data_IF_846807932321
#
_entry.id   IF_846807932321
#
_cell.length_a   1.000
_cell.length_b   1.000
_cell.length_c   1.000
_cell.angle_alpha   90.00
_cell.angle_beta   90.00
_cell.angle_gamma   90.00
#
_symmetry.space_group_name_H-M   'P 1'
#
loop_
_entity.id
_entity.type
_entity.pdbx_description
1 polymer ?
#
# COMPACT_ATOMS: atom_id res chain seq x y z
N UNK A 1 -15.15 31.03 16.98
CA UNK A 1 -13.59 29.97 16.89
C UNK A 1 -13.84 29.28 15.66
N UNK A 2 -13.72 29.61 14.08
CA UNK A 2 -13.79 29.06 13.26
C UNK A 2 -12.55 27.45 13.29
N UNK A 3 -13.47 26.41 13.25
CA UNK A 3 -12.77 25.17 13.06
C UNK A 3 -11.97 25.86 11.80
N UNK A 4 -10.41 26.23 11.99
CA UNK A 4 -9.80 25.67 10.53
C UNK A 4 -9.88 24.09 10.12
N UNK A 5 -10.41 23.56 8.89
CA UNK A 5 -10.23 22.64 8.49
C UNK A 5 -9.44 22.24 7.63
N UNK A 6 -8.01 22.04 8.81
CA UNK A 6 -6.97 21.78 8.27
C UNK A 6 -7.35 19.84 7.21
N UNK A 7 -7.33 20.68 5.99
CA UNK A 7 -6.90 20.15 4.62
C UNK A 7 -6.45 18.41 4.79
N UNK A 8 -7.40 17.39 4.76
CA UNK A 8 -6.46 16.41 4.94
C UNK A 8 -5.09 15.98 4.06
N UNK A 9 -5.27 16.72 3.00
CA UNK A 9 -4.16 16.68 1.84
C UNK A 9 -3.02 17.52 2.05
N UNK A 10 -3.47 18.74 2.99
CA UNK A 10 -1.45 19.19 3.50
C UNK A 10 -1.28 18.36 4.72
N UNK A 11 -2.32 17.69 5.35
CA UNK A 11 -1.85 16.74 6.73
C UNK A 11 -0.91 15.90 6.56
N UNK A 12 -1.34 14.97 5.02
CA UNK A 12 -1.46 14.20 3.78
C UNK A 12 0.32 14.39 3.64
N UNK A 13 0.67 15.38 2.99
CA UNK A 13 1.42 15.73 1.88
C UNK A 13 2.68 16.58 3.38
N UNK A 14 2.49 16.63 4.40
CA UNK A 14 3.92 17.26 5.16
C UNK A 14 4.14 15.59 6.19
N UNK A 15 3.33 14.51 6.07
CA UNK A 15 3.59 12.86 6.60
C UNK A 15 4.38 12.98 5.52
N UNK A 16 4.07 12.71 4.37
CA UNK A 16 4.91 12.05 3.27
C UNK A 16 6.05 12.90 3.32
N UNK A 17 6.63 13.85 3.30
CA UNK A 17 7.25 15.15 3.02
C UNK A 17 8.55 14.89 4.29
N UNK A 18 7.81 15.16 5.06
CA UNK A 18 8.65 14.96 6.63
C UNK A 18 9.18 13.66 7.08
N UNK A 19 7.96 12.30 6.80
CA UNK A 19 8.39 11.44 7.59
C UNK A 19 8.88 10.10 6.11
N UNK A 20 8.56 10.09 4.89
CA UNK A 20 8.78 9.14 3.72
C UNK A 20 9.93 9.82 3.16
N UNK A 21 9.42 11.17 2.78
CA UNK A 21 11.11 11.57 1.84
C UNK A 21 12.11 11.64 3.05
N UNK A 22 12.17 12.55 4.21
CA UNK A 22 12.91 12.80 5.72
C UNK A 22 14.05 11.76 5.85
N UNK A 23 13.61 10.79 5.68
CA UNK A 23 14.31 9.75 6.07
C UNK A 23 15.07 9.13 5.10
N UNK A 24 16.33 9.21 5.06
CA UNK A 24 16.98 8.70 4.02
C UNK A 24 17.19 6.93 3.98
N UNK A 25 16.95 6.44 4.69
CA UNK A 25 16.83 5.05 4.72
C UNK A 25 15.78 4.70 3.79
N UNK A 26 14.80 5.25 4.16
CA UNK A 26 13.17 4.83 3.65
C UNK A 26 13.51 5.48 1.47
N UNK A 27 13.54 6.50 1.85
CA UNK A 27 13.75 7.35 0.54
C UNK A 27 14.84 5.78 -0.45
N UNK A 28 15.63 5.41 0.34
CA UNK A 28 16.59 4.75 -0.68
C UNK A 28 15.85 3.35 -0.49
N UNK A 29 15.14 2.84 -0.01
CA UNK A 29 14.31 1.66 -0.14
C UNK A 29 13.00 1.56 -0.95
N UNK A 30 12.73 2.98 -1.09
CA UNK A 30 11.84 3.04 -2.45
C UNK A 30 11.75 2.44 -3.30
N UNK A 31 12.77 2.88 -4.41
CA UNK A 31 13.21 2.69 -5.48
C UNK A 31 13.11 0.72 -5.61
N UNK A 32 13.85 0.10 -5.02
CA UNK A 32 13.43 -1.96 -4.68
C UNK A 32 12.53 -1.91 -4.55
N UNK A 33 11.73 -1.73 -4.06
CA UNK A 33 10.37 -1.47 -3.53
C UNK A 33 9.14 -1.10 -5.37
N UNK A 34 9.44 -0.18 -5.56
CA UNK A 34 9.08 0.38 -6.40
C UNK A 34 9.08 -0.74 -7.81
N UNK A 35 10.43 -1.11 -7.87
CA UNK A 35 10.69 -2.13 -8.75
C UNK A 35 9.75 -3.52 -8.79
N UNK A 36 10.14 -3.99 -7.26
CA UNK A 36 9.62 -5.47 -6.67
C UNK A 36 8.19 -5.33 -7.15
N UNK A 37 7.22 -4.28 -6.58
CA UNK A 37 5.73 -4.29 -6.85
C UNK A 37 5.42 -4.10 -8.36
N UNK A 38 6.56 -3.82 -9.25
CA UNK A 38 5.83 -3.97 -11.03
C UNK A 38 6.82 -4.84 -10.91
N UNK A 39 7.89 -5.99 -10.69
CA UNK A 39 6.95 -7.55 -10.90
C UNK A 39 6.35 -7.57 -10.35
N UNK A 40 5.88 -8.05 -9.11
CA UNK A 40 4.95 -8.68 -8.72
C UNK A 40 3.58 -8.33 -9.72
N UNK A 41 3.09 -7.30 -9.95
CA UNK A 41 2.18 -6.80 -10.83
C UNK A 41 1.80 -7.66 -11.90
N UNK A 42 3.26 -7.41 -12.92
CA UNK A 42 3.45 -8.40 -13.80
C UNK A 42 3.42 -9.77 -13.68
N UNK A 43 3.58 -10.27 -12.70
CA UNK A 43 3.72 -11.61 -12.92
C UNK A 43 2.19 -11.97 -12.45
N UNK A 44 1.57 -11.25 -11.56
CA UNK A 44 -0.10 -11.43 -11.06
C UNK A 44 -0.70 -11.77 -12.16
N UNK A 45 -0.32 -10.67 -12.98
CA UNK A 45 -1.32 -10.58 -14.69
C UNK A 45 -1.09 -12.11 -15.33
N UNK A 46 0.21 -12.02 -15.47
CA UNK A 46 0.46 -13.20 -16.35
C UNK A 46 0.45 -14.73 -15.32
N UNK A 47 0.26 -14.51 -14.01
CA UNK A 47 -0.62 -15.99 -13.61
C UNK A 47 -2.06 -16.05 -13.51
N UNK A 48 -2.46 -14.76 -13.83
CA UNK A 48 -4.24 -14.65 -14.10
C UNK A 48 -4.14 -15.47 -15.49
N UNK A 49 -3.21 -14.93 -16.12
CA UNK A 49 -3.59 -15.58 -18.18
C UNK A 49 -3.34 -17.11 -17.98
N UNK A 50 -2.26 -17.75 -17.55
CA UNK A 50 -2.08 -19.04 -17.41
C UNK A 50 -3.25 -19.50 -16.34
N UNK A 51 -4.03 -19.63 -15.41
CA UNK A 51 -4.57 -19.90 -15.24
C UNK A 51 -5.98 -19.96 -16.20
N UNK A 52 -6.42 -18.97 -17.16
CA UNK A 52 -7.23 -19.00 -17.96
C UNK A 52 -6.89 -20.17 -19.03
N UNK A 53 -5.98 -20.15 -19.62
CA UNK A 53 -4.96 -21.06 -20.59
C UNK A 53 -5.24 -22.47 -19.82
N UNK A 54 -5.21 -22.62 -18.65
CA UNK A 54 -5.13 -24.07 -18.04
C UNK A 54 -6.72 -24.49 -18.54
N UNK A 55 -7.35 -23.42 -17.84
CA UNK A 55 -9.35 -24.11 -17.94
C UNK A 55 -9.12 -23.98 -19.34
N UNK A 56 -8.99 -24.03 -20.39
CA UNK A 56 -8.86 -23.68 -21.85
C UNK A 56 -8.50 -25.06 -22.28
N UNK A 57 -7.42 -25.18 -22.06
CA UNK A 57 -6.28 -26.45 -21.76
C UNK A 57 -7.20 -27.57 -21.43
N UNK A 58 -7.89 -27.85 -20.40
CA UNK A 58 -8.89 -29.11 -19.91
C UNK A 58 -10.02 -29.02 -20.57
N UNK A 59 -10.70 -27.83 -21.32
CA UNK A 59 -11.93 -28.22 -21.93
C UNK A 59 -11.35 -28.93 -23.32
N UNK A 60 -10.45 -28.42 -23.90
CA UNK A 60 -9.98 -29.17 -25.19
C UNK A 60 -9.22 -30.42 -25.20
N UNK A 61 -8.95 -31.29 -23.75
CA UNK A 61 -8.32 -32.79 -23.49
C UNK A 61 -6.87 -32.44 -23.79
N UNK A 62 -6.24 -30.96 -24.11
CA UNK A 62 -4.97 -30.84 -24.28
C UNK A 62 -4.04 -31.11 -23.00
N UNK A 63 -2.25 -31.36 -23.28
CA UNK A 63 -1.57 -31.98 -22.40
C UNK A 63 -1.36 -30.16 -21.80
N UNK A 64 -2.26 -30.28 -19.92
CA UNK A 64 -2.49 -28.99 -19.35
C UNK A 64 -1.10 -28.78 -18.80
N UNK A 65 0.08 -30.01 -18.73
CA UNK A 65 1.44 -30.24 -17.62
C UNK A 65 2.10 -28.34 -17.86
N UNK A 66 1.90 -28.39 -18.35
CA UNK A 66 2.77 -27.61 -19.37
C UNK A 66 2.57 -25.63 -19.09
N UNK A 67 1.27 -25.76 -19.01
CA UNK A 67 0.68 -24.29 -18.71
C UNK A 67 0.63 -24.27 -17.02
N UNK A 68 0.02 -25.59 -16.39
CA UNK A 68 0.21 -25.61 -15.04
C UNK A 68 1.81 -25.74 -14.57
N UNK A 69 2.77 -25.63 -15.24
CA UNK A 69 4.17 -25.53 -14.43
C UNK A 69 4.69 -24.19 -14.63
N UNK A 70 3.87 -23.61 -16.09
CA UNK A 70 4.41 -22.06 -15.88
C UNK A 70 3.44 -21.35 -15.21
N UNK A 71 2.07 -21.57 -14.88
CA UNK A 71 1.31 -20.69 -13.43
C UNK A 71 1.75 -20.88 -12.34
N UNK A 72 2.61 -22.01 -11.86
CA UNK A 72 3.37 -22.45 -10.54
C UNK A 72 4.39 -21.40 -10.42
N UNK A 73 5.35 -21.60 -11.20
CA UNK A 73 6.79 -20.86 -11.33
C UNK A 73 6.38 -19.32 -11.04
N UNK A 74 5.23 -18.71 -12.42
CA UNK A 74 4.76 -17.27 -12.14
C UNK A 74 4.18 -17.00 -10.50
N UNK A 75 3.32 -17.69 -10.33
CA UNK A 75 2.83 -17.45 -8.46
C UNK A 75 3.87 -17.32 -7.35
N UNK A 76 4.92 -18.42 -7.70
CA UNK A 76 5.90 -18.45 -6.70
C UNK A 76 6.77 -16.78 -6.71
N UNK A 77 7.39 -17.01 -8.01
CA UNK A 77 8.16 -15.46 -8.38
C UNK A 77 6.88 -14.00 -7.83
N UNK A 78 5.79 -14.10 -8.04
CA UNK A 78 4.82 -13.42 -7.47
C UNK A 78 5.12 -13.20 -5.99
N UNK A 79 5.07 -14.03 -5.39
CA UNK A 79 4.34 -14.44 -3.91
C UNK A 79 5.64 -13.77 -3.32
N UNK A 80 7.09 -14.82 -3.44
CA UNK A 80 8.73 -13.86 -3.17
C UNK A 80 8.59 -12.53 -3.28
N UNK A 81 8.40 -11.91 -4.65
CA UNK A 81 8.48 -10.77 -4.82
C UNK A 81 7.52 -9.76 -3.96
N UNK A 82 6.15 -10.41 -3.50
CA UNK A 82 5.25 -9.65 -2.60
C UNK A 82 5.62 -9.84 -1.31
N UNK A 83 6.23 -11.04 -0.77
CA UNK A 83 6.68 -10.90 0.65
C UNK A 83 8.47 -10.31 0.53
N UNK A 84 9.26 -10.03 -0.30
CA UNK A 84 9.98 -9.53 -0.48
C UNK A 84 10.39 -7.76 -0.15
N UNK A 85 8.80 -7.38 -0.37
CA UNK A 85 8.75 -5.53 -0.66
C UNK A 85 8.32 -5.63 0.69
N UNK A 86 7.36 -6.35 0.96
CA UNK A 86 7.13 -6.05 2.48
C UNK A 86 8.07 -6.20 3.42
N UNK A 87 8.90 -7.07 3.69
CA UNK A 87 10.21 -7.43 3.91
C UNK A 87 11.15 -5.98 4.17
N UNK A 88 11.42 -5.50 2.84
CA UNK A 88 12.42 -4.41 3.11
C UNK A 88 12.00 -3.13 3.68
N UNK A 89 10.48 -3.11 3.29
CA UNK A 89 9.90 -1.83 4.13
C UNK A 89 9.83 -2.00 5.49
N UNK A 90 9.78 -3.23 6.41
CA UNK A 90 9.30 -3.49 7.48
C UNK A 90 10.58 -2.97 8.24
N UNK A 91 11.68 -3.32 7.71
CA UNK A 91 13.14 -2.06 8.36
C UNK A 91 13.15 -1.41 8.52
N UNK A 92 12.18 0.00 7.28
CA UNK A 92 12.57 1.28 7.25
C UNK A 92 11.38 1.61 8.05
N UNK A 93 9.92 1.15 8.66
CA UNK A 93 8.84 1.56 9.23
C UNK A 93 9.53 1.29 10.88
N UNK A 94 10.14 0.57 10.97
CA UNK A 94 10.92 0.30 12.56
C UNK A 94 11.52 1.86 12.75
N UNK A 95 12.28 2.24 11.46
CA UNK A 95 13.01 3.07 11.44
C UNK A 95 12.41 4.71 11.78
N UNK A 96 11.13 4.80 11.11
CA UNK A 96 10.47 5.80 11.51
C UNK A 96 9.85 6.10 12.13
N UNK A 97 9.28 4.48 13.39
CA UNK A 97 8.75 4.81 14.64
C UNK A 97 9.89 5.09 15.56
N UNK A 98 10.92 4.84 15.38
CA UNK A 98 12.25 5.33 16.59
C UNK A 98 12.50 6.83 15.83
N UNK A 99 12.47 7.49 14.68
CA UNK A 99 12.67 8.83 14.59
C UNK A 99 11.19 9.53 15.17
N UNK A 100 10.37 9.53 14.83
CA UNK A 100 8.80 9.53 15.23
C UNK A 100 8.88 9.41 16.90
N UNK A 101 9.40 8.72 17.84
CA UNK A 101 9.56 8.89 19.53
C UNK A 101 10.50 9.78 19.84
N UNK A 102 12.07 9.80 19.31
CA UNK A 102 12.96 10.38 19.32
C UNK A 102 12.52 11.95 19.45
N UNK A 103 11.58 12.45 18.18
CA UNK A 103 11.22 13.70 17.57
C UNK A 103 10.55 14.11 18.70
N UNK A 104 9.43 13.17 18.90
CA UNK A 104 7.96 13.35 20.04
C UNK A 104 8.75 13.68 20.99
N UNK A 105 9.61 13.22 21.69
CA UNK A 105 10.58 13.30 23.06
C UNK A 105 11.08 14.08 23.26
N UNK A 106 12.31 14.66 22.02
CA UNK A 106 12.49 16.22 21.95
C UNK A 106 11.55 17.45 22.50
N UNK A 107 10.38 17.06 21.87
CA UNK A 107 9.07 18.19 22.36
C UNK A 107 8.90 18.10 23.29
N UNK A 108 8.83 17.03 24.30
CA UNK A 108 8.16 17.03 25.52
C UNK A 108 9.73 17.42 26.64
N UNK A 109 10.84 17.03 26.32
CA UNK A 109 11.77 17.22 27.21
C UNK A 109 11.91 18.95 27.13
N UNK A 110 11.17 19.82 26.19
CA UNK A 110 11.96 21.44 26.31
C UNK A 110 10.45 21.70 26.29
N UNK A 111 9.56 21.06 27.36
CA UNK A 111 8.43 21.58 27.65
C UNK A 111 8.89 22.25 29.19
N UNK A 112 8.11 23.46 29.50
CA UNK A 112 8.42 24.50 30.83
C UNK A 112 7.94 23.22 31.76
N UNK A 113 8.67 23.04 32.87
CA UNK A 113 8.21 22.70 34.24
C UNK A 113 6.27 22.70 34.47
N UNK A 114 5.98 23.24 34.84
CA UNK A 114 4.62 23.74 34.52
C UNK A 114 3.52 22.87 33.84
N UNK A 115 4.30 23.53 32.05
CA UNK A 115 3.18 22.45 31.64
C UNK A 115 3.82 20.76 31.19
N UNK A 116 5.01 20.53 31.55
CA UNK A 116 5.11 18.95 31.59
C UNK A 116 3.95 19.00 32.86
N UNK A 117 4.05 19.39 34.05
CA UNK A 117 3.52 18.73 35.40
C UNK A 117 2.12 18.67 35.18
N UNK A 118 1.41 19.53 34.47
CA UNK A 118 -0.08 19.70 34.11
C UNK A 118 -0.68 18.16 33.34
N UNK A 119 0.33 18.10 32.33
CA UNK A 119 -0.06 16.94 31.24
C UNK A 119 0.34 15.16 32.06
N UNK A 120 1.37 15.32 32.70
CA UNK A 120 1.46 14.19 33.49
C UNK A 120 2.13 13.11 32.66
N UNK A 121 3.16 12.60 33.17
CA UNK A 121 3.99 11.05 32.57
C UNK A 121 3.31 10.21 31.76
N UNK A 122 2.25 9.51 32.41
CA UNK A 122 1.56 9.00 31.43
C UNK A 122 0.83 9.12 30.51
N UNK A 123 0.44 10.44 30.43
CA UNK A 123 -0.35 11.16 29.10
C UNK A 123 0.28 11.31 28.37
N UNK A 124 1.55 11.71 28.50
CA UNK A 124 2.83 12.17 27.61
C UNK A 124 3.06 10.50 26.45
N UNK A 125 3.65 9.49 27.35
CA UNK A 125 3.95 8.45 26.67
C UNK A 125 2.40 7.76 26.25
N UNK A 126 1.46 7.83 26.41
CA UNK A 126 0.53 7.49 25.71
C UNK A 126 0.57 7.98 24.53
N UNK A 127 0.51 9.56 24.59
CA UNK A 127 0.66 10.47 23.48
C UNK A 127 1.81 9.94 21.97
N UNK A 128 2.89 9.74 22.99
CA UNK A 128 4.37 9.11 21.96
C UNK A 128 3.83 8.63 21.30
N UNK A 129 3.51 7.40 22.06
CA UNK A 129 3.64 5.80 21.38
C UNK A 129 2.26 5.80 20.20
N UNK A 130 0.68 6.18 21.04
CA UNK A 130 0.11 6.13 19.65
C UNK A 130 0.37 7.13 18.47
N UNK A 131 1.10 8.22 18.50
CA UNK A 131 1.13 8.76 17.65
C UNK A 131 2.22 8.14 16.88
N UNK A 132 3.61 7.54 17.12
CA UNK A 132 4.69 6.79 16.62
C UNK A 132 4.29 5.24 15.56
N UNK A 133 3.07 5.05 16.63
CA UNK A 133 2.09 3.72 15.85
C UNK A 133 1.64 4.10 14.76
N UNK A 134 0.58 4.88 14.92
CA UNK A 134 -0.26 5.59 13.56
C UNK A 134 1.12 5.70 12.58
N UNK A 135 1.62 6.53 12.88
CA UNK A 135 2.66 7.31 12.16
C UNK A 135 3.24 5.70 10.86
N UNK A 136 3.63 4.97 11.60
CA UNK A 136 4.05 3.92 11.69
C UNK A 136 3.21 2.67 10.38
N UNK A 137 1.94 2.67 11.41
CA UNK A 137 1.06 1.91 10.36
C UNK A 137 0.66 2.34 9.17
N UNK A 138 -0.02 4.02 9.54
CA UNK A 138 -0.20 4.79 7.99
C UNK A 138 0.76 4.57 6.78
N UNK A 139 2.21 4.93 6.81
CA UNK A 139 3.14 4.84 6.30
C UNK A 139 3.69 3.35 5.19
N UNK A 140 3.27 2.10 6.46
CA UNK A 140 3.30 1.40 6.00
C UNK A 140 2.26 0.30 5.07
N UNK A 141 0.59 0.84 5.57
CA UNK A 141 -0.39 0.36 4.61
C UNK A 141 -0.35 1.69 2.71
N UNK A 142 0.15 2.74 3.18
CA UNK A 142 0.73 3.42 2.25
C UNK A 142 1.27 2.81 1.08
N UNK A 143 2.60 2.38 1.69
CA UNK A 143 3.72 1.61 0.34
C UNK A 143 2.77 0.26 0.11
N UNK A 144 2.88 -0.66 1.31
CA UNK A 144 2.58 -1.43 1.15
C UNK A 144 1.16 -2.50 -0.17
N UNK A 145 0.26 -1.80 0.63
CA UNK A 145 -1.31 -1.50 -0.56
C UNK A 145 -1.67 -0.36 -1.15
N UNK A 146 -1.65 1.08 -1.02
CA UNK A 146 -1.78 1.93 -1.65
C UNK A 146 -1.11 2.33 -2.72
N UNK A 147 -0.15 1.76 -2.66
CA UNK A 147 1.10 2.16 -3.91
C UNK A 147 1.23 1.15 -4.73
N UNK A 148 0.94 0.16 -4.51
CA UNK A 148 0.48 -1.53 -5.68
C UNK A 148 -0.42 -1.00 -6.16
N UNK A 149 -1.83 -0.88 -5.92
CA UNK A 149 -2.72 -0.95 -6.10
C UNK A 149 -3.36 0.06 -7.86
N UNK A 150 -2.95 1.20 -7.70
CA UNK A 150 -2.57 1.65 -9.21
C UNK A 150 -2.07 1.03 -10.52
N UNK A 151 -0.95 0.40 -9.69
CA UNK A 151 0.10 -0.38 -10.90
C UNK A 151 -0.82 -1.22 -11.36
N UNK A 152 -1.32 -1.99 -10.51
CA UNK A 152 -1.93 -3.53 -10.82
C UNK A 152 -3.09 -3.38 -11.16
N UNK A 153 -4.30 -2.18 -11.35
CA UNK A 153 -5.02 -1.33 -11.96
C UNK A 153 -4.78 -1.07 -13.36
N UNK A 154 -3.71 -1.07 -13.41
CA UNK A 154 -2.82 -0.19 -14.77
C UNK A 154 -2.77 -1.49 -16.06
N UNK A 155 -1.92 -2.32 -14.93
CA UNK A 155 -1.30 -3.78 -15.42
C UNK A 155 -2.68 -4.68 -16.25
N UNK A 156 -3.88 -4.56 -15.39
CA UNK A 156 -5.12 -5.75 -15.36
C UNK A 156 -6.08 -5.25 -16.25
N UNK A 157 -5.86 -3.34 -16.46
CA UNK A 157 -6.69 -2.72 -17.44
C UNK A 157 -6.08 -3.01 -18.90
N UNK A 158 -5.11 -3.13 -19.10
CA UNK A 158 -4.06 -3.07 -20.41
C UNK A 158 -4.54 -4.08 -21.06
N UNK A 159 -4.46 -5.55 -19.78
CA UNK A 159 -4.46 -7.26 -20.53
C UNK A 159 -6.05 -7.06 -20.67
N UNK A 160 -6.92 -6.81 -19.58
CA UNK A 160 -8.52 -7.01 -20.35
C UNK A 160 -8.31 -6.78 -21.77
N UNK A 161 -8.11 -5.35 -21.79
CA UNK A 161 -8.27 -4.43 -23.09
C UNK A 161 -7.51 -5.58 -24.22
N UNK A 162 -6.35 -6.05 -24.44
CA UNK A 162 -5.83 -6.86 -25.18
C UNK A 162 -6.47 -8.36 -25.19
N UNK A 163 -7.48 -9.11 -24.00
CA UNK A 163 -7.70 -9.95 -23.86
C UNK A 163 -9.45 -10.11 -24.62
N UNK A 164 -10.06 -8.95 -24.12
CA UNK A 164 -11.45 -9.10 -24.70
C UNK A 164 -12.28 -7.55 -25.18
N UNK A 165 -10.96 -6.88 -25.21
CA UNK A 165 -11.66 -5.53 -26.26
C UNK A 165 -12.11 -4.52 -25.38
N UNK A 166 -12.48 -3.65 -25.79
CA UNK A 166 -12.28 -2.12 -24.98
C UNK A 166 -14.18 -2.27 -24.97
N UNK A 167 -14.68 -2.77 -25.28
CA UNK A 167 -16.24 -2.58 -24.97
C UNK A 167 -16.52 -3.72 -23.65
N UNK A 168 -15.75 -4.04 -23.10
CA UNK A 168 -16.11 -5.48 -22.10
C UNK A 168 -15.30 -4.51 -20.89
N UNK A 169 -14.37 -3.53 -21.17
CA UNK A 169 -13.53 -2.57 -19.95
C UNK A 169 -14.59 -1.92 -19.45
N UNK A 170 -14.94 -0.88 -21.01
CA UNK A 170 -15.62 0.02 -20.90
C UNK A 170 -16.75 -0.08 -19.59
N UNK A 171 -17.88 -1.47 -19.82
CA UNK A 171 -18.76 -2.50 -18.46
C UNK A 171 -18.34 -2.44 -17.06
N UNK A 172 -16.90 -3.17 -17.35
CA UNK A 172 -16.21 -3.55 -15.95
C UNK A 172 -15.80 -1.58 -15.11
N UNK A 173 -15.66 -0.76 -15.89
CA UNK A 173 -15.50 0.45 -15.35
C UNK A 173 -17.12 0.85 -14.98
N UNK A 174 -17.79 0.91 -15.64
CA UNK A 174 -19.39 1.21 -15.04
C UNK A 174 -19.75 0.30 -13.77
N UNK A 175 -20.01 -1.05 -14.01
CA UNK A 175 -19.79 -1.69 -12.62
C UNK A 175 -19.34 -1.11 -11.46
N UNK A 176 -17.55 -0.89 -11.57
CA UNK A 176 -16.58 -0.59 -10.61
C UNK A 176 -17.44 0.71 -10.25
N UNK A 177 -17.54 1.88 -10.79
CA UNK A 177 -18.22 3.16 -10.04
C UNK A 177 -19.43 2.73 -9.85
N UNK A 178 -20.60 2.52 -9.76
CA UNK A 178 -21.73 1.83 -9.35
C UNK A 178 -21.75 1.08 -8.08
N UNK A 179 -20.30 0.29 -7.75
CA UNK A 179 -20.32 -0.09 -7.02
C UNK A 179 -19.24 1.01 -5.79
N UNK A 180 -18.36 1.59 -5.85
CA UNK A 180 -18.14 2.44 -5.44
C UNK A 180 -19.01 3.68 -4.93
N UNK A 181 -20.13 4.21 -5.70
CA UNK A 181 -21.22 4.92 -5.55
C UNK A 181 -22.07 4.08 -4.65
N UNK A 182 -22.12 2.69 -4.41
CA UNK A 182 -23.04 2.17 -3.48
C UNK A 182 -22.59 2.19 -2.08
N UNK A 183 -20.88 1.54 -2.14
CA UNK A 183 -20.64 1.60 -0.71
C UNK A 183 -20.30 2.86 -0.19
N UNK A 184 -20.14 3.93 -1.14
CA UNK A 184 -20.52 5.48 -0.08
C UNK A 184 -21.79 6.02 0.24
N UNK A 185 -22.88 5.20 -0.28
CA UNK A 185 -24.47 5.45 -0.06
C UNK A 185 -24.40 4.62 1.30
N UNK A 186 -24.14 3.56 1.17
CA UNK A 186 -24.53 2.86 2.60
C UNK A 186 -23.58 2.96 4.07
N UNK A 187 -22.45 3.55 3.48
CA UNK A 187 -21.45 3.92 4.52
C UNK A 187 -21.68 5.42 5.32
N UNK A 188 -22.32 6.14 4.87
CA UNK A 188 -23.06 7.21 5.13
C UNK A 188 -24.62 7.68 5.36
N UNK A 189 -25.04 6.21 5.35
CA UNK A 189 -26.35 6.03 6.31
C UNK A 189 -26.70 5.51 7.31
#
# INVERSE_FOLDING_TARGET
>A
MKKDEVSLSFVYKDILKQYVLGISSLRLSLAPIFFLIIVSALTETRASTYSGKIADSIKDGTNVSKELLRFLATSIVCVVSSELYSFIISHSLQRVYVYSLRDSLKKYIHLDFLAFREMGVGKILGIIERRSQSLGEFIGVTITQLTPMPVFFVFLSCRVQDDLGWSIMLVMYVFIAIYMVATVAITNH
#
